data_IF_533231782521
#
_entry.id   IF_533231782521
#
_cell.length_a   1.000
_cell.length_b   1.000
_cell.length_c   1.000
_cell.angle_alpha   90.00
_cell.angle_beta   90.00
_cell.angle_gamma   90.00
#
_symmetry.space_group_name_H-M   'P 1'
#
loop_
_entity.id
_entity.type
_entity.pdbx_description
1 polymer ?
#
# COMPACT_ATOMS: atom_id res chain seq x y z
N UNK A 1 -6.40 8.36 -13.51
CA UNK A 1 -6.85 9.08 -12.17
C UNK A 1 -7.02 10.81 -12.00
N UNK A 2 -7.77 11.04 -12.05
CA UNK A 2 -7.57 12.27 -11.17
C UNK A 2 -7.21 12.49 -9.99
N UNK A 3 -5.33 13.24 -10.23
CA UNK A 3 -4.75 13.07 -8.88
C UNK A 3 -5.38 14.51 -8.04
N UNK A 4 -5.62 15.73 -8.72
CA UNK A 4 -6.35 16.77 -8.07
C UNK A 4 -7.64 16.26 -7.11
N UNK A 5 -8.26 15.75 -7.67
CA UNK A 5 -9.40 15.48 -6.53
C UNK A 5 -9.35 14.05 -5.92
N UNK A 6 -8.68 13.57 -6.21
CA UNK A 6 -8.08 12.41 -4.87
C UNK A 6 -7.15 12.99 -4.02
N UNK A 7 -6.55 14.13 -3.79
CA UNK A 7 -5.34 14.52 -3.07
C UNK A 7 -6.43 15.40 -2.03
N UNK A 8 -7.40 16.22 -3.31
CA UNK A 8 -8.50 17.34 -2.24
C UNK A 8 -9.60 16.11 -1.39
N UNK A 9 -9.67 14.47 -1.77
CA UNK A 9 -10.27 13.88 -0.95
C UNK A 9 -9.31 13.24 0.37
N UNK A 10 -8.19 12.84 0.51
CA UNK A 10 -7.19 12.54 1.30
C UNK A 10 -7.44 14.37 2.10
N UNK A 11 -7.30 15.11 2.09
CA UNK A 11 -7.08 16.36 2.53
C UNK A 11 -8.46 16.12 3.98
N UNK A 12 -9.25 15.97 2.67
CA UNK A 12 -11.00 15.54 3.32
C UNK A 12 -11.20 14.73 4.77
N UNK A 13 -10.66 13.48 4.28
CA UNK A 13 -10.31 12.70 4.99
C UNK A 13 -9.83 12.83 6.27
N UNK A 14 -8.85 13.29 6.25
CA UNK A 14 -7.76 14.08 7.31
C UNK A 14 -8.82 15.29 8.38
N UNK A 15 -9.55 16.50 7.97
CA UNK A 15 -10.00 17.08 8.20
C UNK A 15 -11.28 16.81 8.93
N UNK A 16 -12.15 15.45 8.41
CA UNK A 16 -13.20 14.66 9.18
C UNK A 16 -12.84 13.64 10.40
N UNK A 17 -11.71 13.57 10.59
CA UNK A 17 -10.90 12.95 11.69
C UNK A 17 -10.53 11.92 11.32
N UNK A 18 -9.86 11.20 10.46
CA UNK A 18 -9.73 9.81 10.24
C UNK A 18 -8.06 10.13 10.67
N UNK A 19 -7.47 8.95 11.49
CA UNK A 19 -6.27 8.75 12.46
C UNK A 19 -5.33 8.80 11.91
N UNK A 20 -5.75 7.77 10.29
CA UNK A 20 -4.44 7.54 9.56
C UNK A 20 -5.13 7.03 8.00
N UNK A 21 -4.87 6.47 7.14
CA UNK A 21 -4.92 6.48 5.69
C UNK A 21 -4.31 4.71 4.99
N UNK A 22 -5.14 4.23 4.54
CA UNK A 22 -4.59 3.33 3.63
C UNK A 22 -4.50 3.11 2.35
N UNK A 23 -4.22 3.83 1.24
CA UNK A 23 -4.28 3.83 0.36
C UNK A 23 -3.99 2.56 -0.80
N UNK A 24 -4.89 1.88 -1.71
CA UNK A 24 -4.41 0.53 -2.32
C UNK A 24 -4.90 -0.50 -1.50
N UNK A 25 -5.82 -0.34 -0.62
CA UNK A 25 -6.23 -1.37 -0.06
C UNK A 25 -7.31 -2.25 -0.87
N UNK A 26 -7.95 -3.49 -0.57
CA UNK A 26 -8.86 -3.91 -1.75
C UNK A 26 -9.94 -3.37 -1.81
N UNK A 27 -10.37 -2.47 -0.63
CA UNK A 27 -11.92 -1.56 -0.94
C UNK A 27 -11.36 -0.28 -1.73
N UNK A 28 -10.08 0.20 -1.72
CA UNK A 28 -9.12 0.86 -2.73
C UNK A 28 -9.31 0.46 -3.75
N UNK A 29 -9.56 -0.90 -4.44
CA UNK A 29 -9.65 -1.10 -5.81
C UNK A 29 -8.54 -0.93 -6.09
N UNK A 30 -7.28 -1.76 -5.68
CA UNK A 30 -5.94 -1.97 -5.80
C UNK A 30 -5.83 -2.54 -7.08
N UNK A 31 -6.80 -4.25 -7.46
CA UNK A 31 -6.96 -4.81 -8.19
C UNK A 31 -6.41 -3.79 -10.03
N UNK A 32 -7.19 -3.26 -10.15
CA UNK A 32 -7.92 -2.54 -11.35
C UNK A 32 -6.70 -0.98 -11.66
N UNK A 33 -5.90 -1.29 -10.71
CA UNK A 33 -4.70 0.04 -11.14
C UNK A 33 -3.43 -0.97 -11.79
N UNK A 34 -3.18 -0.03 -12.52
CA UNK A 34 -1.91 -0.66 -13.02
C UNK A 34 -0.26 -0.28 -11.90
N UNK A 35 0.39 -0.97 -11.91
CA UNK A 35 1.68 -0.59 -10.95
C UNK A 35 2.56 0.57 -11.01
N UNK A 36 2.01 1.23 -11.92
CA UNK A 36 3.05 2.95 -11.99
C UNK A 36 1.53 3.40 -11.44
N UNK A 37 0.15 3.20 -12.08
CA UNK A 37 -0.92 3.53 -11.15
C UNK A 37 -0.67 3.46 -9.68
N UNK A 38 -0.80 2.09 -9.22
CA UNK A 38 -0.88 2.42 -7.82
C UNK A 38 0.10 2.95 -6.95
N UNK A 39 1.54 2.66 -7.43
CA UNK A 39 2.38 3.79 -6.77
C UNK A 39 2.19 5.08 -7.01
N UNK A 40 1.60 5.57 -8.18
CA UNK A 40 1.28 7.41 -7.72
C UNK A 40 0.55 7.55 -7.12
N UNK A 41 -0.65 6.15 -6.59
CA UNK A 41 -1.59 6.85 -5.46
C UNK A 41 -1.17 6.28 -4.11
N UNK A 42 0.04 5.79 -3.87
CA UNK A 42 0.78 5.41 -2.73
C UNK A 42 1.65 7.24 -2.91
N UNK A 43 2.32 7.65 -3.96
CA UNK A 43 3.04 8.75 -3.46
C UNK A 43 1.80 10.10 -3.20
N UNK A 44 0.97 9.73 -4.08
CA UNK A 44 -0.16 11.27 -3.49
C UNK A 44 -0.68 11.33 -2.20
N UNK A 45 -0.88 9.89 -2.35
CA UNK A 45 -1.40 10.56 -0.48
C UNK A 45 -1.01 10.41 0.51
N UNK A 46 0.93 10.24 0.47
CA UNK A 46 1.93 10.94 1.32
C UNK A 46 1.97 12.05 1.14
N UNK A 47 2.16 12.12 -0.07
CA UNK A 47 1.94 14.01 0.04
C UNK A 47 1.63 14.29 0.76
N UNK A 48 -0.35 14.62 0.32
CA UNK A 48 -1.46 14.96 0.57
C UNK A 48 -1.25 15.13 2.53
N UNK A 49 -0.81 13.77 2.90
CA UNK A 49 -0.84 13.54 4.32
C UNK A 49 -0.01 14.61 4.81
N UNK A 50 0.86 14.44 4.36
CA UNK A 50 2.31 15.03 4.79
C UNK A 50 2.68 15.43 6.42
N UNK A 51 2.64 14.25 6.64
CA UNK A 51 2.91 13.54 8.27
C UNK A 51 1.89 13.80 9.07
N UNK A 52 1.02 14.81 8.79
CA UNK A 52 -0.76 14.83 9.67
C UNK A 52 -0.87 13.34 10.25
N UNK A 53 -1.09 12.03 9.97
CA UNK A 53 -1.39 10.88 9.97
C UNK A 53 -0.84 9.93 9.32
N UNK A 54 -0.49 9.05 9.65
CA UNK A 54 -0.02 7.98 9.50
C UNK A 54 -0.48 7.26 8.30
N UNK A 55 0.47 6.85 6.96
CA UNK A 55 -0.05 6.01 5.74
C UNK A 55 0.48 4.61 6.20
N UNK A 56 -0.64 3.78 5.56
CA UNK A 56 0.13 2.29 5.60
C UNK A 56 -0.34 2.09 4.56
N UNK A 57 0.53 1.29 3.53
CA UNK A 57 0.26 1.79 1.92
C UNK A 57 -0.15 0.18 1.58
N UNK A 58 -0.97 -0.12 1.64
CA UNK A 58 -1.90 -1.22 0.38
C UNK A 58 -0.78 -1.90 -0.58
N UNK A 59 0.39 -2.96 0.17
CA UNK A 59 1.03 -3.46 -1.04
C UNK A 59 1.41 -5.21 -1.39
N UNK A 60 0.24 -5.77 -0.60
CA UNK A 60 -0.13 -7.19 -1.17
C UNK A 60 -0.19 -7.55 -2.32
N UNK A 61 0.37 -8.51 -2.58
CA UNK A 61 -0.08 -9.33 -4.24
C UNK A 61 -0.13 -11.15 -4.03
N UNK A 62 -0.60 -11.52 -4.72
CA UNK A 62 -0.23 -13.15 -4.77
C UNK A 62 0.63 -13.40 -5.79
N UNK A 63 1.37 -12.41 -5.97
CA UNK A 63 3.36 -12.78 -6.56
C UNK A 63 3.89 -12.39 -5.34
N UNK A 64 4.87 -12.67 -4.84
CA UNK A 64 5.78 -12.49 -4.21
C UNK A 64 6.75 -11.38 -4.58
N UNK A 65 7.36 -11.52 -5.98
CA UNK A 65 7.57 -10.45 -6.40
C UNK A 65 7.17 -9.08 -6.60
N UNK A 66 5.89 -9.07 -6.93
CA UNK A 66 5.03 -7.84 -7.22
C UNK A 66 4.87 -7.53 -5.70
N UNK A 67 4.76 -8.37 -4.44
CA UNK A 67 4.80 -7.57 -3.46
C UNK A 67 6.19 -6.83 -2.91
N UNK A 68 6.84 -7.97 -3.06
CA UNK A 68 8.32 -7.16 -2.63
C UNK A 68 8.52 -5.81 -3.33
N UNK A 69 8.35 -5.64 -4.63
CA UNK A 69 8.45 -4.38 -5.72
C UNK A 69 7.70 -2.91 -4.76
N UNK A 70 6.23 -3.10 -4.96
CA UNK A 70 5.20 -2.36 -4.42
C UNK A 70 5.53 -2.07 -3.00
N UNK A 71 6.10 -2.95 -1.59
CA UNK A 71 6.80 -2.89 -0.62
C UNK A 71 7.60 -2.13 -0.39
N UNK A 72 9.31 -2.05 -1.63
CA UNK A 72 9.83 -1.02 -1.68
C UNK A 72 9.83 -0.18 -2.22
N UNK A 73 8.45 0.19 -3.11
CA UNK A 73 8.44 1.67 -3.34
C UNK A 73 7.37 2.29 -1.86
N UNK A 74 6.74 1.62 -1.62
CA UNK A 74 5.56 2.34 -0.50
C UNK A 74 6.83 3.08 0.20
N UNK A 75 8.03 1.98 0.93
CA UNK A 75 8.82 2.35 2.04
C UNK A 75 9.85 3.40 1.03
N UNK A 76 10.20 3.51 -0.27
CA UNK A 76 11.16 4.88 -0.90
C UNK A 76 10.14 5.99 -0.70
N UNK A 77 8.88 5.81 -0.73
CA UNK A 77 8.34 7.07 -0.79
C UNK A 77 7.64 8.01 0.55
N UNK A 78 8.21 7.17 1.70
CA UNK A 78 8.06 7.50 3.24
C UNK A 78 6.55 6.90 3.69
N UNK A 79 6.08 6.07 3.19
CA UNK A 79 4.73 5.22 4.33
C UNK A 79 5.20 4.67 5.07
N UNK A 80 4.75 4.67 6.57
CA UNK A 80 4.53 4.37 7.62
C UNK A 80 4.58 2.84 8.21
N UNK A 81 4.18 1.80 7.58
CA UNK A 81 3.46 0.25 7.22
C UNK A 81 3.06 0.33 5.83
N UNK A 82 3.23 -0.98 5.76
CA UNK A 82 2.79 -1.68 4.53
C UNK A 82 1.96 -2.87 5.40
N UNK A 83 0.19 -2.91 4.70
CA UNK A 83 -0.60 -3.54 4.44
C UNK A 83 -0.19 -4.54 3.39
N UNK A 84 -0.03 -5.81 3.74
CA UNK A 84 -0.01 -6.84 2.81
C UNK A 84 -1.11 -7.85 3.27
N UNK A 85 -2.18 -8.39 2.37
CA UNK A 85 -3.02 -9.45 1.81
C UNK A 85 -2.04 -10.35 1.67
N UNK A 86 -2.77 -11.68 2.37
CA UNK A 86 -2.07 -12.84 1.96
C UNK A 86 -2.67 -13.17 0.28
N UNK A 87 -2.04 -14.05 0.06
CA UNK A 87 -1.86 -14.89 -1.69
C UNK A 87 -3.42 -15.06 -1.85
N UNK A 88 -3.74 -14.82 -2.97
CA UNK A 88 -5.26 -14.94 -3.15
C UNK A 88 -4.96 -15.60 -4.22
N UNK A 89 -6.43 -16.50 -4.55
CA UNK A 89 -6.29 -17.51 -5.97
C UNK A 89 -5.55 -18.22 -5.76
N UNK A 90 -3.93 -19.00 -5.39
CA UNK A 90 -2.95 -19.43 -6.05
C UNK A 90 -3.42 -20.59 -4.48
N UNK A 91 -3.66 -19.78 -3.40
CA UNK A 91 -4.22 -20.79 -2.21
C UNK A 91 -2.56 -21.17 -1.65
N UNK A 92 -1.88 -20.55 -1.00
CA UNK A 92 -0.32 -21.23 -0.71
C UNK A 92 -0.73 -21.90 0.46
N UNK A 93 0.48 -22.78 1.04
CA UNK A 93 0.13 -23.62 2.31
C UNK A 93 0.59 -22.37 3.21
N UNK A 94 0.72 -23.14 4.81
CA UNK A 94 0.82 -22.28 5.81
C UNK A 94 2.38 -21.93 5.90
N UNK A 95 3.29 -22.78 5.47
CA UNK A 95 4.84 -22.48 5.17
C UNK A 95 5.37 -21.73 4.26
N UNK A 96 4.62 -21.50 3.15
CA UNK A 96 4.41 -21.19 1.91
C UNK A 96 4.04 -19.25 2.35
N UNK A 97 2.78 -19.11 3.24
CA UNK A 97 2.48 -18.13 3.94
C UNK A 97 3.68 -17.25 4.42
N UNK A 98 4.28 -17.75 5.52
CA UNK A 98 5.61 -17.61 6.09
C UNK A 98 6.65 -17.27 5.26
N UNK A 99 6.92 -17.60 4.17
CA UNK A 99 8.07 -17.29 3.40
C UNK A 99 7.91 -16.19 2.75
N UNK A 100 6.54 -16.04 2.04
CA UNK A 100 5.96 -14.97 1.14
C UNK A 100 6.53 -13.73 2.57
N UNK A 101 5.52 -13.74 3.52
CA UNK A 101 5.87 -12.43 4.33
C UNK A 101 7.21 -12.56 4.35
N UNK A 102 7.84 -13.27 5.11
CA UNK A 102 9.64 -13.52 5.27
C UNK A 102 9.62 -12.65 3.75
N UNK A 103 9.91 -13.60 3.16
CA UNK A 103 10.54 -12.88 1.45
C UNK A 103 10.63 -11.08 1.06
N UNK A 104 9.34 -10.69 2.02
CA UNK A 104 8.51 -9.06 1.99
C UNK A 104 9.25 -8.45 2.55
N UNK A 105 9.45 -8.86 4.35
CA UNK A 105 9.86 -8.07 5.17
C UNK A 105 11.47 -7.96 5.05
N UNK A 106 12.45 -9.03 4.77
CA UNK A 106 13.62 -9.20 4.46
C UNK A 106 14.20 -8.26 3.23
N UNK A 107 13.45 -7.98 2.43
CA UNK A 107 13.53 -7.16 1.21
C UNK A 107 13.27 -5.56 1.40
N UNK A 108 11.87 -5.16 2.30
CA UNK A 108 11.78 -3.82 2.22
C UNK A 108 12.06 -3.46 3.97
N UNK A 109 11.95 -3.82 4.88
CA UNK A 109 12.00 -3.50 6.23
C UNK A 109 11.29 -2.46 6.94
N UNK A 110 10.36 -2.27 6.87
CA UNK A 110 8.93 -1.50 6.77
C UNK A 110 7.76 -2.26 7.62
N UNK A 111 7.40 -1.66 9.14
CA UNK A 111 6.06 -2.20 9.82
C UNK A 111 5.14 -2.87 8.95
#
# INVERSE_FOLDING_TARGET
MDEAAFQSFVEWQIEQGSHGLVPCGTTGESPTLTHDEHNRVVDLCIEAASGRVPVLAGTGSNSTQEAIALTKHAKKAGADAALVVTPYYNKPTQRGLYEHYKAIRDAADIP
#
